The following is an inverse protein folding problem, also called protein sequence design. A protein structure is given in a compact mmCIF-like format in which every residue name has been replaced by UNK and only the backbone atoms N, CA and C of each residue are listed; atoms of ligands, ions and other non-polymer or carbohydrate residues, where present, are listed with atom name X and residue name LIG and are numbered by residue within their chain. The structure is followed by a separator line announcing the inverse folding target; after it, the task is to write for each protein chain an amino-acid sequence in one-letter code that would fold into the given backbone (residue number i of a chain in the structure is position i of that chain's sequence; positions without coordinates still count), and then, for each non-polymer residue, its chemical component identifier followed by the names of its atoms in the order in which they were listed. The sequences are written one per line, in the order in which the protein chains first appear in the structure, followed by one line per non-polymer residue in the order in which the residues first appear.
data_IF_483722087664
#
_entry.id   IF_483722087664
#
_cell.length_a   1.000
_cell.length_b   1.000
_cell.length_c   1.000
_cell.angle_alpha   90.00
_cell.angle_beta   90.00
_cell.angle_gamma   90.00
#
_symmetry.space_group_name_H-M   'P 1'
#
loop_
_entity.id
_entity.type
_entity.pdbx_description
1 polymer ?
#
# COMPACT_ATOMS: atom_id res chain seq x y z
N UNK A 1 5.94 16.64 2.82
CA UNK A 1 5.37 16.27 2.42
C UNK A 1 4.33 15.13 2.22
N UNK A 2 2.78 14.19 2.70
CA UNK A 2 2.12 13.56 2.78
C UNK A 2 1.66 13.57 1.53
N UNK A 3 2.12 12.35 0.98
CA UNK A 3 1.35 12.00 -0.48
C UNK A 3 0.98 10.73 0.06
N UNK A 4 -0.23 10.00 -1.02
CA UNK A 4 -1.23 8.81 -0.59
C UNK A 4 -0.88 8.31 -1.98
N UNK A 5 -0.56 7.02 -2.14
CA UNK A 5 -0.68 6.28 -3.21
C UNK A 5 -1.74 6.09 -3.72
N UNK A 6 -2.43 5.76 -5.18
CA UNK A 6 -3.73 5.18 -5.57
C UNK A 6 -3.57 3.24 -5.26
N UNK A 7 -2.53 2.34 -5.07
CA UNK A 7 -2.63 1.87 -5.04
C UNK A 7 -3.07 0.96 -3.76
N UNK A 8 -4.07 0.49 -3.55
CA UNK A 8 -4.43 -0.60 -2.01
C UNK A 8 -4.19 -2.08 -1.74
N UNK A 9 -3.24 -2.47 -0.69
CA UNK A 9 -3.09 -4.12 -0.24
C UNK A 9 -4.25 -4.37 -0.07
N UNK A 10 -4.48 -5.59 0.37
CA UNK A 10 -5.58 -6.50 0.76
C UNK A 10 -4.43 -6.70 2.51
N UNK A 11 -5.68 -6.24 3.16
CA UNK A 11 -4.84 -6.47 4.62
C UNK A 11 -5.68 -7.35 5.02
N UNK A 12 -5.20 -8.73 6.20
CA UNK A 12 -6.21 -8.92 7.17
C UNK A 12 -6.99 -8.04 8.06
N UNK A 13 -8.17 -8.89 8.60
CA UNK A 13 -8.49 -7.88 9.07
C UNK A 13 -8.03 -7.69 10.52
N UNK A 14 -7.88 -8.37 11.11
CA UNK A 14 -6.73 -8.62 12.43
C UNK A 14 -5.60 -8.86 11.81
N UNK A 15 -4.86 -7.80 12.21
CA UNK A 15 -3.47 -7.59 12.50
C UNK A 15 -2.73 -7.74 13.75
N UNK A 16 -3.38 -8.16 14.70
CA UNK A 16 -2.92 -8.49 16.42
C UNK A 16 -2.01 -9.62 16.11
N UNK A 17 -2.06 -10.81 15.75
CA UNK A 17 -0.82 -11.60 15.27
C UNK A 17 0.19 -10.79 14.82
N UNK A 18 1.26 -11.47 15.37
CA UNK A 18 2.89 -10.82 14.53
C UNK A 18 2.84 -11.63 13.23
N UNK A 19 2.52 -13.14 12.85
CA UNK A 19 2.76 -13.41 11.33
C UNK A 19 1.56 -12.74 10.58
N UNK A 20 0.46 -12.11 11.11
CA UNK A 20 -0.82 -11.15 10.19
C UNK A 20 0.12 -9.97 9.60
N UNK A 21 1.20 -9.21 10.84
CA UNK A 21 1.72 -8.33 10.31
C UNK A 21 3.05 -8.49 9.43
N UNK A 22 4.12 -9.40 9.54
CA UNK A 22 5.09 -9.75 8.91
C UNK A 22 4.45 -10.26 7.44
N UNK A 23 3.17 -10.78 6.90
CA UNK A 23 2.46 -11.51 6.06
C UNK A 23 2.00 -10.06 4.99
N UNK A 24 1.51 -9.49 6.07
CA UNK A 24 1.06 -7.78 5.29
C UNK A 24 2.35 -7.29 4.93
N UNK A 25 3.39 -7.17 5.62
CA UNK A 25 4.44 -5.95 5.38
C UNK A 25 5.28 -6.75 4.09
N UNK A 26 5.47 -8.23 3.86
CA UNK A 26 5.98 -8.70 2.72
C UNK A 26 5.48 -8.80 1.37
N UNK A 27 4.53 -8.10 1.14
CA UNK A 27 3.53 -7.73 0.64
C UNK A 27 4.26 -5.79 -0.33
N UNK A 28 4.43 -5.06 0.75
CA UNK A 28 4.68 -3.69 0.36
C UNK A 28 5.78 -3.67 -0.70
N UNK A 29 7.19 -4.59 -0.28
CA UNK A 29 8.39 -4.59 -1.28
C UNK A 29 7.72 -5.59 -2.26
N UNK A 30 6.80 -6.21 -2.47
CA UNK A 30 6.56 -6.77 -3.58
C UNK A 30 5.81 -6.16 -4.59
N UNK A 31 4.82 -4.82 -3.88
CA UNK A 31 4.22 -3.70 -4.89
C UNK A 31 5.48 -2.90 -5.31
N UNK A 32 5.91 -2.30 -4.57
CA UNK A 32 7.00 -1.82 -4.87
C UNK A 32 8.11 -2.32 -6.08
N UNK A 33 8.75 -3.59 -6.13
CA UNK A 33 9.38 -4.09 -7.12
C UNK A 33 8.56 -3.97 -8.33
N UNK A 34 7.07 -4.27 -8.33
CA UNK A 34 6.42 -3.87 -9.69
C UNK A 34 6.00 -2.47 -10.15
N UNK A 35 6.76 -1.44 -9.51
CA UNK A 35 7.06 -0.02 -9.47
C UNK A 35 8.10 -0.10 -9.71
N UNK A 36 9.15 -0.06 -10.24
CA UNK A 36 10.71 0.56 -10.56
C UNK A 36 10.97 1.74 -10.33
N UNK A 37 9.77 2.49 -11.26
CA UNK A 37 9.98 4.14 -11.44
C UNK A 37 8.86 4.81 -10.39
N UNK A 38 8.32 4.26 -9.39
CA UNK A 38 7.23 4.19 -8.46
C UNK A 38 6.20 4.51 -8.48
N UNK A 39 5.38 4.51 -7.17
CA UNK A 39 4.05 4.18 -7.19
C UNK A 39 3.24 5.38 -7.45
N UNK A 40 2.32 5.05 -8.52
CA UNK A 40 1.64 5.84 -8.32
C UNK A 40 0.89 6.82 -7.62
N UNK A 41 0.53 7.89 -7.01
CA UNK A 41 -0.03 9.08 -6.63
C UNK A 41 -1.22 8.93 -6.85
N UNK A 42 -2.06 9.33 -5.64
CA UNK A 42 -3.62 9.68 -5.54
C UNK A 42 -3.70 10.83 -5.97
N UNK A 43 -4.47 11.39 -6.92
CA UNK A 43 -4.89 12.80 -7.29
C UNK A 43 -5.76 13.64 -5.93
N UNK A 44 -5.93 13.88 -5.42
CA UNK A 44 -6.77 14.88 -4.06
C UNK A 44 -8.04 15.24 -5.08
N UNK A 45 -8.19 16.16 -5.91
CA UNK A 45 -9.02 16.23 -6.84
C UNK A 45 -10.06 15.59 -7.55
N UNK A 46 -9.01 14.49 -8.22
CA UNK A 46 -9.93 13.64 -9.24
C UNK A 46 -10.31 12.56 -8.45
N UNK A 47 -9.33 11.59 -7.42
CA UNK A 47 -9.75 10.39 -6.85
C UNK A 47 -10.62 10.89 -5.57
N UNK A 48 -11.06 11.86 -5.11
CA UNK A 48 -10.84 12.00 -3.73
C UNK A 48 -12.56 12.43 -3.59
N UNK A 49 -13.26 12.90 -4.82
CA UNK A 49 -14.05 13.62 -4.86
C UNK A 49 -15.58 13.30 -3.55
#
# INVERSE_FOLDING_TARGET
AHSLSSVCILMPKDLLPLEARENTLKKVPEVLSRFPDGVPLLDPEEDME
#
